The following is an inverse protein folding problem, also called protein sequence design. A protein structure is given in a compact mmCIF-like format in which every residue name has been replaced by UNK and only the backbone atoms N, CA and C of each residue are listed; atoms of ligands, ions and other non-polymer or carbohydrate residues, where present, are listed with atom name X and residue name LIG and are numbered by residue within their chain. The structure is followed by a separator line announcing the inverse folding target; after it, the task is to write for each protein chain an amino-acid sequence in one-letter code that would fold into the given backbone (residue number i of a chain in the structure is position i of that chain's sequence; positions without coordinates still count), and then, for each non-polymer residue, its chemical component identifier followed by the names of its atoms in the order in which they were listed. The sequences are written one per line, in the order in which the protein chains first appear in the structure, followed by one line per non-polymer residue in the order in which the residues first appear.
data_IF_232440758136
#
_entry.id   IF_232440758136
#
_cell.length_a   1.000
_cell.length_b   1.000
_cell.length_c   1.000
_cell.angle_alpha   90.00
_cell.angle_beta   90.00
_cell.angle_gamma   90.00
#
_symmetry.space_group_name_H-M   'P 1'
#
loop_
_entity.id
_entity.type
_entity.pdbx_description
1 polymer ?
#
# COMPACT_ATOMS: atom_id res chain seq x y z
N UNK A 1 -9.28 15.62 -0.82
CA UNK A 1 -8.25 14.38 -0.01
C UNK A 1 -8.35 14.12 1.71
N UNK A 2 -8.18 13.21 1.70
CA UNK A 2 -8.40 12.86 3.31
C UNK A 2 -6.86 13.30 3.90
N UNK A 3 -6.88 13.95 4.87
CA UNK A 3 -5.83 14.43 5.43
C UNK A 3 -5.47 13.37 6.53
N UNK A 4 -6.15 12.78 7.19
CA UNK A 4 -5.98 11.37 8.08
C UNK A 4 -5.39 10.50 7.35
N UNK A 5 -4.09 10.21 7.02
CA UNK A 5 -3.31 9.19 6.72
C UNK A 5 -2.10 8.62 7.72
N UNK A 6 -1.64 8.08 7.71
CA UNK A 6 -0.26 6.86 8.57
C UNK A 6 0.85 7.47 8.23
N UNK A 7 0.96 7.02 6.62
CA UNK A 7 2.35 7.12 5.51
C UNK A 7 2.00 8.32 4.62
N UNK A 8 3.28 8.75 4.37
CA UNK A 8 3.34 9.02 3.02
C UNK A 8 4.69 8.79 2.17
N UNK A 9 4.33 8.64 0.95
CA UNK A 9 5.82 8.28 0.23
C UNK A 9 5.76 9.24 -0.85
N UNK A 10 6.74 9.82 -1.59
CA UNK A 10 7.02 10.92 -3.41
C UNK A 10 7.36 10.00 -3.79
N UNK A 11 7.08 9.81 -5.25
CA UNK A 11 7.77 9.21 -6.27
C UNK A 11 7.82 10.28 -7.64
N UNK A 12 8.13 9.67 -8.50
CA UNK A 12 8.07 10.45 -9.74
C UNK A 12 7.96 9.45 -11.07
N UNK A 13 7.20 9.73 -12.34
CA UNK A 13 6.72 8.24 -12.91
C UNK A 13 8.15 8.28 -13.69
N UNK A 14 8.47 7.26 -13.59
CA UNK A 14 9.65 6.63 -14.92
C UNK A 14 9.34 6.72 -16.61
N UNK A 15 9.95 6.65 -17.56
CA UNK A 15 9.52 6.69 -18.90
C UNK A 15 9.00 5.26 -18.97
N UNK A 16 9.94 4.41 -18.57
CA UNK A 16 9.66 2.64 -18.66
C UNK A 16 8.46 2.03 -18.21
N UNK A 17 7.80 2.89 -17.21
CA UNK A 17 6.50 2.29 -16.69
C UNK A 17 5.41 2.70 -17.24
N UNK A 18 5.66 3.96 -18.80
CA UNK A 18 4.49 4.64 -19.53
C UNK A 18 4.41 3.00 -20.61
N UNK A 19 3.09 2.66 -21.06
CA UNK A 19 2.90 2.46 -21.99
C UNK A 19 2.76 2.82 -23.31
N UNK A 20 1.99 2.31 -24.50
CA UNK A 20 1.93 2.60 -25.73
C UNK A 20 0.88 4.68 -25.75
N UNK A 21 0.18 4.23 -24.91
CA UNK A 21 -0.27 5.45 -25.05
C UNK A 21 0.09 6.96 -23.93
N UNK A 22 1.04 6.46 -23.89
CA UNK A 22 2.11 7.45 -22.96
C UNK A 22 1.65 7.54 -21.57
N UNK A 23 0.99 6.82 -21.02
CA UNK A 23 0.55 7.06 -19.46
C UNK A 23 0.97 5.78 -18.85
N UNK A 24 1.20 5.72 -17.32
CA UNK A 24 1.27 4.53 -16.43
C UNK A 24 0.38 3.73 -16.75
N UNK A 25 1.15 2.42 -17.05
CA UNK A 25 0.55 0.83 -17.13
C UNK A 25 -0.41 0.67 -16.00
N UNK A 26 -1.26 0.02 -16.22
CA UNK A 26 -2.48 -0.12 -15.06
C UNK A 26 -1.63 -0.98 -13.98
N UNK A 27 -1.04 -1.93 -14.65
CA UNK A 27 -0.65 -2.90 -13.40
C UNK A 27 1.03 -2.09 -12.70
N UNK A 28 1.42 -1.10 -12.87
CA UNK A 28 2.50 -0.75 -12.46
C UNK A 28 2.07 0.45 -10.86
N UNK A 29 1.13 0.80 -11.26
CA UNK A 29 -0.01 1.88 -10.15
C UNK A 29 0.07 0.83 -8.76
N UNK A 30 -0.23 -0.54 -9.05
CA UNK A 30 -0.08 -1.68 -7.62
C UNK A 30 1.15 -1.74 -7.53
N UNK A 31 2.21 -1.54 -7.74
CA UNK A 31 3.74 -1.52 -7.85
C UNK A 31 3.95 -0.65 -6.70
N UNK A 32 3.66 0.60 -7.26
CA UNK A 32 3.46 1.88 -6.11
C UNK A 32 3.06 2.06 -4.95
N UNK A 33 1.66 1.42 -5.10
CA UNK A 33 0.56 1.02 -4.12
C UNK A 33 1.91 0.13 -3.11
N UNK A 34 2.21 -1.32 -3.56
CA UNK A 34 2.95 -2.11 -2.65
C UNK A 34 4.48 -1.66 -2.29
N UNK A 35 4.53 -0.83 -2.82
CA UNK A 35 6.52 -0.69 -2.53
C UNK A 35 5.97 0.61 -1.10
N UNK A 36 4.77 1.34 -1.31
CA UNK A 36 4.24 2.25 -0.11
C UNK A 36 4.26 1.51 0.99
N UNK A 37 3.35 0.22 0.74
CA UNK A 37 3.28 -0.63 2.05
C UNK A 37 4.41 -0.76 2.60
N UNK A 38 5.45 -1.42 1.90
CA UNK A 38 7.04 -1.54 2.31
C UNK A 38 7.61 -0.84 3.04
N UNK A 39 7.43 0.58 2.22
CA UNK A 39 8.41 1.11 2.74
C UNK A 39 7.63 1.93 4.62
N UNK A 40 6.30 1.58 4.44
CA UNK A 40 6.04 2.02 6.03
C UNK A 40 5.97 0.96 6.56
N UNK A 41 6.02 -0.42 6.52
CA UNK A 41 6.81 -1.04 7.29
C UNK A 41 7.72 -1.39 8.24
N UNK A 42 8.64 -0.37 7.25
CA UNK A 42 10.20 -0.23 7.40
C UNK A 42 10.35 0.55 8.41
N UNK A 43 9.49 1.82 8.18
CA UNK A 43 9.32 3.12 8.78
C UNK A 43 8.85 2.50 10.07
N UNK A 44 8.09 1.61 10.30
CA UNK A 44 7.55 0.90 11.72
C UNK A 44 8.39 0.03 12.33
N UNK A 45 10.03 -0.60 11.83
CA UNK A 45 10.84 -1.06 12.51
C UNK A 45 10.91 -2.53 12.00
N UNK A 46 9.46 -2.98 10.80
CA UNK A 46 9.06 -3.82 10.44
C UNK A 46 9.97 -4.26 9.19
N UNK A 47 9.97 -5.37 8.42
CA UNK A 47 9.93 -5.98 7.27
C UNK A 47 9.08 -7.32 7.00
N UNK A 48 8.70 -7.63 5.66
CA UNK A 48 8.30 -8.34 5.36
C UNK A 48 8.88 -10.08 5.51
N UNK A 49 10.39 -9.86 4.64
CA UNK A 49 11.18 -10.76 5.20
C UNK A 49 11.60 -11.32 6.55
N UNK A 50 11.37 -10.44 7.20
CA UNK A 50 11.96 -10.60 9.18
C UNK A 50 10.69 -11.53 9.57
N UNK A 51 9.24 -10.46 8.83
CA UNK A 51 8.00 -11.62 9.56
C UNK A 51 8.06 -12.29 9.15
N UNK A 52 8.25 -12.77 7.51
CA UNK A 52 7.98 -14.49 7.44
C UNK A 52 9.17 -15.25 8.15
N UNK A 53 10.53 -15.04 8.34
CA UNK A 53 11.13 -15.65 9.40
C UNK A 53 10.83 -15.98 10.78
N UNK A 54 10.16 -15.05 10.83
CA UNK A 54 9.15 -15.37 12.75
C UNK A 54 7.68 -16.01 12.06
N UNK A 55 7.70 -16.21 11.57
CA UNK A 55 6.63 -17.26 11.11
C UNK A 55 4.97 -16.51 11.06
N UNK A 56 5.26 -15.09 10.31
CA UNK A 56 4.03 -14.28 10.46
C UNK A 56 4.27 -13.60 8.98
N UNK A 57 2.91 -13.87 8.06
CA UNK A 57 3.13 -13.68 6.89
C UNK A 57 1.52 -12.37 6.89
N UNK A 58 2.47 -11.46 6.08
CA UNK A 58 1.01 -10.66 5.74
C UNK A 58 0.67 -10.77 4.29
N UNK A 59 -0.82 -10.76 4.13
CA UNK A 59 -1.07 -11.64 2.91
C UNK A 59 -2.69 -10.76 2.49
N UNK A 60 -2.52 -10.20 0.92
CA UNK A 60 -3.50 -9.41 1.17
C UNK A 60 -4.63 -10.61 -0.09
N UNK A 61 -5.58 -10.38 0.22
CA UNK A 61 -6.93 -11.59 -0.06
C UNK A 61 -7.77 -10.78 -1.08
N UNK A 62 -8.18 -9.18 -0.64
CA UNK A 62 -8.68 -8.72 -1.72
C UNK A 62 -8.31 -6.92 -2.02
N UNK A 63 -8.95 -6.58 -3.39
CA UNK A 63 -7.94 -5.40 -3.65
C UNK A 63 -8.83 -4.20 -4.33
N UNK A 64 -9.34 -3.49 -4.14
CA UNK A 64 -10.43 -2.71 -4.35
C UNK A 64 -9.42 -1.65 -5.26
N UNK A 65 -9.31 -0.92 -6.24
CA UNK A 65 -8.91 -0.18 -7.01
C UNK A 65 -9.89 0.63 -7.93
N UNK A 66 -10.15 2.28 -8.08
CA UNK A 66 -10.69 3.53 -8.56
C UNK A 66 -9.51 4.35 -9.44
N UNK A 67 -9.43 3.70 -10.71
CA UNK A 67 -8.42 4.80 -11.57
C UNK A 67 -9.33 6.14 -11.99
N UNK A 68 -8.80 7.40 -11.55
CA UNK A 68 -9.26 8.41 -11.78
C UNK A 68 -8.90 9.43 -13.01
N UNK A 69 -7.54 9.34 -12.72
CA UNK A 69 -7.11 10.06 -13.82
C UNK A 69 -5.54 9.22 -14.10
N UNK A 70 -4.89 9.67 -15.06
CA UNK A 70 -3.62 8.97 -15.18
C UNK A 70 -2.38 9.92 -14.87
N UNK A 71 -1.11 9.06 -14.92
CA UNK A 71 -0.21 9.67 -14.54
C UNK A 71 1.25 9.31 -15.84
N UNK A 72 1.52 10.48 -16.27
CA UNK A 72 2.49 10.99 -17.23
C UNK A 72 4.28 10.24 -16.64
N UNK A 73 4.94 10.41 -17.92
CA UNK A 73 6.33 10.37 -17.70
C UNK A 73 6.75 11.26 -17.27
N UNK A 74 7.60 11.34 -16.11
CA UNK A 74 8.17 12.64 -15.47
C UNK A 74 7.20 13.35 -14.06
N UNK A 75 6.20 12.82 -13.86
CA UNK A 75 5.37 13.20 -13.20
C UNK A 75 5.33 13.04 -11.76
N UNK A 76 5.22 13.88 -11.16
CA UNK A 76 5.52 14.00 -9.38
C UNK A 76 4.54 13.57 -8.71
N UNK A 77 4.43 12.77 -7.83
CA UNK A 77 3.35 12.46 -6.92
C UNK A 77 3.53 11.45 -5.66
N UNK A 78 2.62 11.50 -4.85
CA UNK A 78 2.80 11.42 -3.31
C UNK A 78 1.63 10.07 -3.29
N UNK A 79 1.85 9.18 -2.76
CA UNK A 79 1.25 7.73 -2.26
C UNK A 79 0.68 8.09 -0.72
N UNK A 80 -0.65 8.43 -0.26
CA UNK A 80 -1.15 8.38 1.08
C UNK A 80 -1.31 6.79 1.78
N UNK A 81 -0.87 6.87 2.66
CA UNK A 81 -1.85 5.36 3.20
C UNK A 81 -1.88 5.17 4.76
N UNK A 82 -2.85 4.91 4.65
CA UNK A 82 -3.42 4.83 6.06
C UNK A 82 -3.95 3.27 6.84
N UNK A 83 -3.52 3.03 7.69
CA UNK A 83 -3.19 0.83 7.78
C UNK A 83 -4.63 1.11 9.14
N UNK A 84 -5.15 0.29 9.35
CA UNK A 84 -6.11 -0.11 10.24
C UNK A 84 -6.20 -1.10 10.31
N UNK A 85 -6.78 -1.93 11.69
CA UNK A 85 -7.74 -2.90 11.68
C UNK A 85 -8.55 -2.97 11.24
N UNK A 86 -9.40 -4.37 11.26
CA UNK A 86 -10.32 -4.73 10.49
C UNK A 86 -10.85 -6.43 11.23
N UNK A 87 -11.48 -6.08 12.25
CA UNK A 87 -12.07 -7.44 13.21
C UNK A 87 -11.03 -7.69 14.02
N UNK A 88 -11.05 -9.24 14.12
CA UNK A 88 -9.48 -9.68 14.83
C UNK A 88 -8.55 -10.21 14.10
N UNK A 89 -8.75 -10.73 12.65
CA UNK A 89 -7.95 -11.34 11.91
C UNK A 89 -7.20 -10.68 10.61
N UNK A 90 -8.59 -9.16 10.08
CA UNK A 90 -7.79 -8.57 9.00
C UNK A 90 -7.30 -7.23 9.40
N UNK A 91 -6.27 -6.68 8.19
CA UNK A 91 -5.77 -5.57 8.41
C UNK A 91 -6.38 -4.76 6.97
N UNK A 92 -6.67 -3.35 6.88
CA UNK A 92 -7.10 -2.56 5.84
C UNK A 92 -5.66 -1.69 5.50
N UNK A 93 -5.12 -1.70 4.48
CA UNK A 93 -4.40 -0.40 3.60
C UNK A 93 -5.32 0.44 2.94
N UNK A 94 -5.76 1.62 3.58
CA UNK A 94 -6.51 2.58 1.94
C UNK A 94 -5.58 3.19 2.31
N UNK A 95 -5.43 3.33 0.71
CA UNK A 95 -4.24 4.15 0.11
C UNK A 95 -5.04 5.29 -1.09
N UNK A 96 -4.30 6.62 -1.58
CA UNK A 96 -4.61 7.01 -2.53
C UNK A 96 -3.26 7.73 -3.50
N UNK A 97 -3.26 8.00 -4.45
CA UNK A 97 -2.50 8.67 -5.07
C UNK A 97 -2.68 9.96 -5.27
N UNK A 98 -1.65 10.97 -5.35
CA UNK A 98 -2.10 12.56 -5.85
C UNK A 98 -0.89 12.95 -6.19
N UNK A 99 -1.18 13.64 -7.79
CA UNK A 99 -0.37 13.96 -8.87
C UNK A 99 0.40 15.15 -7.86
N UNK A 100 1.56 16.13 -7.81
CA UNK A 100 1.92 17.31 -7.51
C UNK A 100 1.27 18.48 -8.30
N UNK A 101 0.01 18.58 -8.35
CA UNK A 101 -1.05 19.49 -8.24
C UNK A 101 -2.20 19.73 -7.51
N UNK A 102 -1.96 18.02 -6.86
CA UNK A 102 -3.04 17.83 -6.04
C UNK A 102 -4.49 16.72 -6.98
N UNK A 103 -4.16 16.26 -7.77
CA UNK A 103 -5.25 15.89 -9.04
C UNK A 103 -5.13 14.30 -8.01
N UNK A 104 -6.46 13.63 -8.01
CA UNK A 104 -6.64 12.38 -7.61
C UNK A 104 -6.22 11.57 -8.50
N UNK A 105 -5.59 10.61 -8.52
CA UNK A 105 -4.92 9.68 -9.18
C UNK A 105 -5.75 8.52 -9.34
N UNK A 106 -5.83 7.72 -8.10
CA UNK A 106 -6.30 6.65 -8.44
C UNK A 106 -6.25 6.55 -6.35
N UNK A 107 -7.68 6.33 -6.09
CA UNK A 107 -7.94 5.19 -4.84
C UNK A 107 -8.10 3.98 -4.93
N UNK A 108 -7.73 3.30 -3.73
CA UNK A 108 -7.38 2.06 -3.43
C UNK A 108 -7.41 1.58 -2.18
N UNK A 109 -7.94 0.49 -1.67
CA UNK A 109 -8.35 -0.48 -0.54
C UNK A 109 -8.14 -1.47 -0.34
N UNK A 110 -6.99 -2.60 0.40
CA UNK A 110 -6.51 -3.52 0.25
C UNK A 110 -6.80 -4.41 1.45
N UNK A 111 -7.80 -5.44 1.46
CA UNK A 111 -7.59 -5.96 2.97
C UNK A 111 -6.78 -7.43 3.07
N UNK A 112 -6.48 -7.63 3.55
CA UNK A 112 -5.60 -8.72 4.35
C UNK A 112 -5.82 -9.31 5.42
N UNK A 113 -4.61 -10.13 5.49
CA UNK A 113 -4.36 -11.39 6.85
C UNK A 113 -3.35 -11.58 7.02
N UNK A 114 -2.89 -11.71 8.54
CA UNK A 114 -1.61 -12.55 8.69
C UNK A 114 -1.85 -13.81 9.20
N UNK A 115 -0.99 -14.79 8.53
CA UNK A 115 -0.92 -16.33 8.46
C UNK A 115 0.22 -16.27 9.49
N UNK A 116 -0.27 -17.09 10.58
CA UNK A 116 1.01 -17.91 11.44
C UNK A 116 1.58 -19.15 10.33
N UNK A 117 2.65 -19.79 10.77
CA UNK A 117 3.34 -20.78 10.70
C UNK A 117 2.69 -22.07 10.01
N UNK A 118 1.07 -22.13 10.82
CA UNK A 118 0.93 -22.90 10.26
C UNK A 118 -0.66 -22.77 8.98
N UNK A 119 -0.09 -21.90 8.46
CA UNK A 119 -1.20 -20.79 7.41
C UNK A 119 -2.22 -20.48 8.08
N UNK A 120 -2.50 -20.27 9.46
CA UNK A 120 -4.37 -19.62 9.69
C UNK A 120 -4.11 -18.55 9.95
N UNK A 121 -5.33 -18.04 9.72
CA UNK A 121 -5.03 -16.03 10.28
C UNK A 121 -4.71 -16.14 11.47
N UNK A 122 -4.23 -15.05 11.81
CA UNK A 122 -3.82 -14.90 13.55
C UNK A 122 -2.88 -13.61 13.31
N UNK A 123 -3.07 -12.58 14.58
CA UNK A 123 -2.32 -11.31 14.52
C UNK A 123 -1.57 -11.42 15.89
N UNK A 124 -0.02 -11.32 15.94
CA UNK A 124 1.04 -11.69 17.10
C UNK A 124 0.17 -9.53 17.26
N UNK A 125 0.42 -9.70 18.87
CA UNK A 125 0.39 -8.42 19.52
C UNK A 125 1.26 -7.20 18.86
N UNK A 126 2.70 -7.74 18.34
CA UNK A 126 3.24 -6.60 18.18
C UNK A 126 3.23 -5.96 16.62
N UNK A 127 1.81 -6.61 15.58
CA UNK A 127 1.84 -5.87 14.66
C UNK A 127 0.67 -5.02 15.45
N UNK A 128 0.29 -4.65 16.66
CA UNK A 128 -0.66 -3.72 16.55
C UNK A 128 0.00 -2.14 16.84
N UNK A 129 1.50 -1.87 16.10
CA UNK A 129 2.53 -0.66 16.11
C UNK A 129 1.70 -0.43 14.88
N UNK A 130 1.30 -1.70 13.58
CA UNK A 130 1.16 -1.26 12.33
C UNK A 130 -0.36 -0.98 12.42
N UNK A 131 -1.03 -1.61 12.93
CA UNK A 131 -2.71 -1.61 12.18
C UNK A 131 -3.75 -1.24 14.02
N UNK A 132 -3.14 -0.93 15.10
CA UNK A 132 -3.51 -0.53 15.73
C UNK A 132 -4.56 -1.96 16.56
N UNK A 133 -4.74 -1.88 18.44
CA UNK A 133 -5.17 -2.88 18.58
C UNK A 133 -6.07 -3.67 18.25
#
# INVERSE_FOLDING_TARGET
MTTDHTFALDFSVRDYECDLQGIVNNAVYQNYLEHARHQFLRSCGFDFAQLHREGHDLVITRCELDYKHPLRSGDAFTVYLRAERQGRVRFVFAQEIRRGDGTLILQGRFVGTCLNSNRRPGFPAKLDALFGP
#
